data_IF_621738616921
#
_entry.id   IF_621738616921
#
_cell.length_a   1.000
_cell.length_b   1.000
_cell.length_c   1.000
_cell.angle_alpha   90.00
_cell.angle_beta   90.00
_cell.angle_gamma   90.00
#
_symmetry.space_group_name_H-M   'P 1'
#
loop_
_entity.id
_entity.type
_entity.pdbx_description
1 polymer ?
#
# COMPACT_ATOMS: atom_id res chain seq x y z
N UNK A 1 -3.40 5.63 -11.13
CA UNK A 1 -3.00 6.82 -9.83
C UNK A 1 -3.58 7.89 -10.95
N UNK A 2 -4.59 8.73 -10.49
CA UNK A 2 -5.47 9.48 -10.67
C UNK A 2 -4.59 10.89 -10.59
N UNK A 3 -5.20 12.13 -11.82
CA UNK A 3 -4.50 13.15 -11.97
C UNK A 3 -5.59 14.65 -11.64
N UNK A 4 -5.06 14.79 -10.62
CA UNK A 4 -6.00 16.24 -10.68
C UNK A 4 -5.45 17.76 -10.64
N UNK A 5 -5.72 18.85 -11.38
CA UNK A 5 -5.20 20.24 -11.28
C UNK A 5 -5.13 20.74 -10.22
N UNK A 6 -4.29 21.48 -9.54
CA UNK A 6 -4.39 22.55 -8.73
C UNK A 6 -5.68 23.44 -8.46
N UNK A 7 -6.18 23.47 -9.37
CA UNK A 7 -7.33 24.45 -9.45
C UNK A 7 -8.70 24.22 -8.93
N UNK A 8 -8.87 22.71 -9.86
CA UNK A 8 -9.77 21.36 -9.31
C UNK A 8 -9.85 21.34 -7.59
N UNK A 9 -8.38 20.87 -7.31
CA UNK A 9 -8.23 20.69 -6.03
C UNK A 9 -8.76 21.83 -4.86
N UNK A 10 -8.41 23.18 -5.36
CA UNK A 10 -9.05 24.09 -4.48
C UNK A 10 -10.57 24.59 -4.40
N UNK A 11 -10.75 24.37 -5.87
CA UNK A 11 -12.25 24.40 -5.78
C UNK A 11 -13.02 23.34 -4.67
N UNK A 12 -12.62 21.99 -4.60
CA UNK A 12 -13.34 21.01 -4.22
C UNK A 12 -12.16 20.14 -2.72
N UNK A 13 -12.07 21.11 -2.04
CA UNK A 13 -11.22 20.72 -1.14
C UNK A 13 -11.52 19.14 0.06
N UNK A 14 -12.52 19.53 0.06
CA UNK A 14 -13.50 18.55 0.35
C UNK A 14 -13.01 17.11 -0.48
N UNK A 15 -12.85 16.85 -1.59
CA UNK A 15 -12.08 15.53 -2.00
C UNK A 15 -11.13 15.15 -0.77
N UNK A 16 -10.04 15.73 -0.63
CA UNK A 16 -9.15 15.23 0.03
C UNK A 16 -9.37 14.86 1.19
N UNK A 17 -10.43 14.80 2.25
CA UNK A 17 -10.71 14.23 3.50
C UNK A 17 -11.59 13.15 2.72
N UNK A 18 -12.53 13.01 1.78
CA UNK A 18 -12.82 11.44 1.28
C UNK A 18 -11.79 10.29 0.38
N UNK A 19 -11.26 11.08 0.06
CA UNK A 19 -9.95 9.82 -1.02
C UNK A 19 -9.58 8.65 -0.24
N UNK A 20 -9.57 7.73 -0.63
CA UNK A 20 -8.69 6.40 -0.39
C UNK A 20 -7.56 6.24 -0.67
N UNK A 21 -7.43 6.96 -2.49
CA UNK A 21 -6.35 6.51 -3.34
C UNK A 21 -5.28 7.38 -3.48
N UNK A 22 -4.24 7.41 -3.81
CA UNK A 22 -3.24 8.49 -3.83
C UNK A 22 -3.41 9.46 -5.40
N UNK A 23 -3.59 10.72 -5.48
CA UNK A 23 -3.71 11.88 -6.27
C UNK A 23 -2.56 12.60 -6.73
N UNK A 24 -1.90 12.28 -7.56
CA UNK A 24 -1.12 13.53 -8.41
C UNK A 24 -1.95 14.87 -8.61
N UNK A 25 -1.04 15.44 -8.02
CA UNK A 25 -1.96 17.24 -8.49
C UNK A 25 -0.59 17.70 -9.38
N UNK A 26 -1.56 18.51 -10.77
CA UNK A 26 -0.59 18.85 -11.75
C UNK A 26 -1.33 20.31 -11.90
N UNK A 27 -0.02 21.20 -12.23
CA UNK A 27 -0.26 22.68 -12.73
C UNK A 27 -0.76 21.92 -14.33
N UNK A 28 -1.84 22.32 -14.87
CA UNK A 28 -2.15 22.11 -16.15
C UNK A 28 -1.84 23.15 -16.99
N UNK A 29 -1.51 24.12 -16.82
CA UNK A 29 -1.03 25.35 -17.64
C UNK A 29 0.68 25.18 -17.69
N UNK A 30 1.31 24.98 -17.03
CA UNK A 30 2.40 24.74 -17.10
C UNK A 30 3.42 23.33 -16.94
N UNK A 31 2.00 22.26 -17.65
CA UNK A 31 2.37 20.76 -17.31
C UNK A 31 3.11 20.07 -16.48
N UNK A 32 3.31 20.22 -15.44
CA UNK A 32 4.50 19.80 -14.43
C UNK A 32 2.83 19.74 -13.34
N UNK A 33 4.01 18.22 -12.87
CA UNK A 33 3.90 17.57 -11.68
C UNK A 33 4.62 18.46 -10.53
N UNK A 34 3.11 19.10 -9.65
CA UNK A 34 3.18 19.97 -8.86
C UNK A 34 3.61 19.32 -7.03
N UNK A 35 2.41 17.91 -6.73
CA UNK A 35 2.59 16.96 -5.10
C UNK A 35 2.00 15.69 -5.88
N UNK A 36 2.16 15.09 -4.94
CA UNK A 36 1.26 13.78 -4.66
C UNK A 36 1.27 13.58 -3.69
N UNK A 37 -0.31 13.46 -2.87
CA UNK A 37 -1.00 13.46 -2.16
C UNK A 37 -1.29 11.84 -1.79
N UNK A 38 -0.67 11.68 0.01
CA UNK A 38 -1.33 10.08 0.02
C UNK A 38 -2.18 10.79 1.60
N UNK A 39 -3.29 9.66 0.98
CA UNK A 39 -4.48 9.76 1.66
C UNK A 39 -4.36 9.21 3.50
N UNK A 40 -3.96 9.93 4.38
CA UNK A 40 -3.73 9.43 5.90
C UNK A 40 -4.27 7.75 6.10
N UNK A 41 -5.67 7.72 5.72
CA UNK A 41 -6.72 6.79 5.69
C UNK A 41 -6.48 5.69 4.55
N UNK A 42 -5.57 4.83 4.27
CA UNK A 42 -5.12 4.49 3.49
C UNK A 42 -5.82 2.83 3.41
N UNK A 43 -7.36 2.49 2.70
CA UNK A 43 -7.76 1.68 2.51
C UNK A 43 -6.50 0.49 2.72
N UNK A 44 -6.13 -0.43 3.69
CA UNK A 44 -5.26 -1.81 2.60
C UNK A 44 -5.52 -2.33 2.09
N UNK A 45 -5.07 -2.01 1.12
CA UNK A 45 -5.36 -3.22 -0.23
C UNK A 45 -5.14 -5.19 0.18
N UNK A 46 -3.68 -4.73 0.99
CA UNK A 46 -3.59 -6.03 1.76
C UNK A 46 -5.15 -6.84 2.18
N UNK A 47 -5.35 -6.23 2.85
CA UNK A 47 -6.98 -7.18 3.75
C UNK A 47 -7.94 -7.69 2.81
N UNK A 48 -8.09 -6.53 1.51
CA UNK A 48 -8.85 -7.22 0.43
C UNK A 48 -8.30 -8.37 -0.59
N UNK A 49 -6.90 -7.78 -0.29
CA UNK A 49 -6.26 -9.51 -1.03
C UNK A 49 -5.80 -10.29 -1.13
N UNK A 50 -5.75 -10.39 0.63
CA UNK A 50 -5.35 -11.45 1.51
C UNK A 50 -7.04 -12.39 1.61
N UNK A 51 -7.89 -12.10 0.84
CA UNK A 51 -9.59 -12.86 0.73
C UNK A 51 -9.28 -13.96 1.96
N UNK A 52 -9.75 -15.19 1.64
CA UNK A 52 -9.85 -16.00 2.71
C UNK A 52 -8.54 -16.44 3.67
N UNK A 53 -7.23 -15.90 3.48
CA UNK A 53 -6.34 -16.03 4.50
C UNK A 53 -6.16 -14.69 5.46
N UNK A 54 -6.64 -13.75 5.42
CA UNK A 54 -6.59 -12.66 6.06
C UNK A 54 -6.78 -12.69 7.51
N UNK A 55 -7.06 -13.78 7.91
CA UNK A 55 -7.05 -14.36 9.45
C UNK A 55 -6.07 -15.32 9.63
N UNK A 56 -4.92 -15.80 8.68
CA UNK A 56 -4.22 -16.46 8.78
C UNK A 56 -2.89 -16.05 8.70
N UNK A 57 -2.88 -14.74 7.90
CA UNK A 57 -1.01 -14.00 8.10
C UNK A 57 -0.99 -13.10 9.59
N UNK A 58 0.09 -13.42 10.38
CA UNK A 58 -0.08 -12.66 11.28
C UNK A 58 0.98 -11.76 10.69
N UNK A 59 0.43 -10.37 11.12
CA UNK A 59 1.82 -8.66 10.80
C UNK A 59 3.00 -9.21 11.27
N UNK A 60 3.52 -8.98 10.35
CA UNK A 60 5.37 -9.59 10.93
C UNK A 60 5.66 -7.88 10.07
N UNK A 61 6.70 -7.56 11.40
CA UNK A 61 6.67 -6.12 10.59
C UNK A 61 8.20 -5.86 9.88
N UNK A 62 9.19 -6.87 10.03
CA UNK A 62 10.25 -7.41 9.73
C UNK A 62 9.77 -8.47 8.19
N UNK A 63 10.41 -8.43 6.74
CA UNK A 63 10.46 -8.50 5.81
C UNK A 63 11.54 -9.76 6.06
N UNK A 64 12.61 -9.58 6.01
CA UNK A 64 14.00 -10.70 5.92
C UNK A 64 13.82 -11.43 7.39
N UNK A 65 13.19 -11.10 8.60
CA UNK A 65 12.66 -12.20 9.20
C UNK A 65 11.81 -13.07 8.87
N UNK A 66 10.44 -12.82 8.09
CA UNK A 66 9.67 -13.61 7.27
C UNK A 66 10.31 -14.26 6.74
N UNK A 67 11.05 -14.21 5.73
CA UNK A 67 11.41 -14.96 4.64
C UNK A 67 12.83 -15.88 4.88
N UNK A 68 13.68 -15.48 6.53
CA UNK A 68 14.10 -16.47 6.94
C UNK A 68 13.30 -17.92 7.40
N UNK A 69 12.28 -17.23 7.99
CA UNK A 69 11.22 -18.79 8.76
C UNK A 69 11.02 -19.57 8.21
N UNK A 70 10.28 -18.97 7.08
CA UNK A 70 9.72 -19.43 5.80
C UNK A 70 10.80 -20.37 5.26
N UNK A 71 11.66 -20.15 4.79
CA UNK A 71 12.87 -20.89 4.24
C UNK A 71 13.41 -22.10 5.22
N UNK A 72 13.31 -21.27 6.44
CA UNK A 72 13.94 -22.28 7.70
C UNK A 72 12.78 -23.72 7.86
N UNK A 73 11.26 -23.57 7.71
CA UNK A 73 10.50 -24.22 7.73
C UNK A 73 10.38 -25.47 6.29
N UNK A 74 10.22 -24.44 5.41
CA UNK A 74 10.52 -25.39 4.12
C UNK A 74 11.34 -26.63 3.87
N UNK A 75 12.93 -25.94 4.44
CA UNK A 75 13.61 -26.76 4.41
C UNK A 75 13.63 -27.53 5.66
N UNK A 76 13.39 -27.82 6.61
CA UNK A 76 12.47 -28.40 7.73
C UNK A 76 11.49 -29.33 7.16
N UNK A 77 10.66 -29.12 6.03
CA UNK A 77 9.74 -29.84 5.68
C UNK A 77 10.14 -30.88 4.46
N UNK A 78 10.83 -30.38 3.17
CA UNK A 78 11.61 -30.97 2.73
C UNK A 78 13.06 -32.12 2.95
N UNK A 79 13.77 -31.76 4.29
CA UNK A 79 14.99 -32.60 4.69
C UNK A 79 14.75 -33.01 6.00
N UNK A 80 13.23 -32.27 6.59
CA UNK A 80 13.60 -32.73 7.88
C UNK A 80 14.57 -32.47 9.20
N UNK A 81 14.09 -32.53 10.46
CA UNK A 81 14.96 -31.26 11.07
C UNK A 81 16.29 -31.84 11.08
N UNK A 82 16.98 -30.27 11.06
CA UNK A 82 18.41 -30.15 11.22
C UNK A 82 18.58 -29.69 12.93
N UNK A 83 19.01 -31.08 13.64
CA UNK A 83 19.25 -30.55 15.13
C UNK A 83 20.22 -29.65 15.39
#
# INVERSE_FOLDING_TARGET
MISISVADIQKNISLLTKMTDIIEVVDKRRKIKVATIYPANHTNIVEKLAGKYKNRVKKIEDLEEAKNLAMTKAMEEKYGKFN
#
